data_IF_357365883204
#
_entry.id   IF_357365883204
#
_cell.length_a   1.000
_cell.length_b   1.000
_cell.length_c   1.000
_cell.angle_alpha   90.00
_cell.angle_beta   90.00
_cell.angle_gamma   90.00
#
_symmetry.space_group_name_H-M   'P 1'
#
loop_
_entity.id
_entity.type
_entity.pdbx_description
1 polymer ?
#
# COMPACT_ATOMS: atom_id res chain seq x y z
N UNK A 1 7.99 -8.16 2.57
CA UNK A 1 7.48 -8.68 1.23
C UNK A 1 6.89 -10.17 0.43
N UNK A 2 7.72 -11.21 0.82
CA UNK A 2 7.47 -12.29 0.49
C UNK A 2 6.16 -13.19 0.14
N UNK A 3 5.75 -13.02 1.17
CA UNK A 3 4.38 -13.38 0.71
C UNK A 3 3.00 -12.48 0.93
N UNK A 4 3.00 -11.14 0.53
CA UNK A 4 1.77 -10.60 0.66
C UNK A 4 1.29 -10.75 -1.12
N UNK A 5 0.20 -10.92 -0.95
CA UNK A 5 -0.68 -11.31 -2.19
C UNK A 5 -0.04 -10.43 -3.27
N UNK A 6 -0.06 -11.29 -4.59
CA UNK A 6 0.47 -10.37 -6.24
C UNK A 6 -0.66 -9.03 -6.05
N UNK A 7 -1.95 -9.29 -5.94
CA UNK A 7 -3.02 -8.44 -5.91
C UNK A 7 -2.77 -7.11 -5.63
N UNK A 8 -2.36 -6.78 -4.42
CA UNK A 8 -2.24 -6.16 -3.42
C UNK A 8 -0.80 -4.92 -3.68
N UNK A 9 0.09 -5.82 -4.04
CA UNK A 9 1.90 -4.86 -4.74
C UNK A 9 1.42 -4.75 -6.16
N UNK A 10 0.25 -5.38 -7.16
CA UNK A 10 0.18 -4.36 -8.46
C UNK A 10 -0.60 -3.17 -7.99
N UNK A 11 -1.61 -3.21 -7.15
CA UNK A 11 -2.51 -1.84 -6.63
C UNK A 11 -2.05 -1.21 -5.90
N UNK A 12 -0.93 -1.38 -5.23
CA UNK A 12 0.24 -0.25 -4.66
C UNK A 12 1.00 0.14 -5.41
N UNK A 13 2.06 -0.77 -6.37
CA UNK A 13 2.64 -0.63 -7.54
C UNK A 13 1.77 0.61 -8.34
N UNK A 14 0.46 0.17 -8.82
CA UNK A 14 -0.26 1.20 -9.62
C UNK A 14 -0.18 2.72 -8.19
N UNK A 15 -0.42 3.08 -7.80
CA UNK A 15 -1.07 3.98 -6.55
C UNK A 15 0.31 4.57 -6.20
N UNK A 16 1.70 4.08 -5.81
CA UNK A 16 2.92 4.33 -5.70
C UNK A 16 3.37 5.53 -6.72
N UNK A 17 2.73 4.44 -8.31
CA UNK A 17 3.31 5.00 -9.83
C UNK A 17 2.63 5.74 -9.66
N UNK A 18 1.35 6.40 -9.35
CA UNK A 18 0.27 7.38 -9.69
C UNK A 18 0.77 8.32 -8.79
N UNK A 19 1.08 8.58 -7.32
CA UNK A 19 1.51 9.51 -6.54
C UNK A 19 2.86 10.03 -6.66
N UNK A 20 3.58 9.30 -7.87
CA UNK A 20 5.62 9.38 -7.61
C UNK A 20 5.76 9.45 -6.68
N UNK A 21 5.37 8.40 -5.80
CA UNK A 21 6.39 7.38 -4.85
C UNK A 21 7.20 6.85 -4.87
N UNK A 22 8.42 7.16 -5.33
CA UNK A 22 9.40 6.64 -5.77
C UNK A 22 10.34 5.42 -4.65
N UNK A 23 10.49 5.70 -3.43
CA UNK A 23 10.42 5.25 -1.94
C UNK A 23 9.62 3.87 -2.16
N UNK A 24 8.18 4.26 -2.27
CA UNK A 24 7.43 2.72 -1.90
C UNK A 24 7.40 1.86 -3.20
N UNK A 25 7.64 2.52 -4.24
CA UNK A 25 8.60 1.93 -5.50
C UNK A 25 9.08 0.79 -5.22
N UNK A 26 10.57 1.37 -4.83
CA UNK A 26 11.76 0.69 -4.74
C UNK A 26 11.82 -0.36 -3.50
N UNK A 27 11.05 -0.08 -2.33
CA UNK A 27 10.46 -1.03 -1.49
C UNK A 27 9.80 -2.26 -1.70
N UNK A 28 8.47 -1.73 -2.35
CA UNK A 28 7.83 -3.08 -3.91
C UNK A 28 8.60 -4.04 -4.33
N UNK A 29 9.20 -3.59 -5.43
CA UNK A 29 10.39 -4.15 -5.91
C UNK A 29 11.34 -4.89 -5.43
N UNK A 30 12.02 -4.30 -4.17
CA UNK A 30 12.84 -5.04 -3.09
C UNK A 30 12.68 -6.14 -2.94
N UNK A 31 10.82 -6.10 -2.89
CA UNK A 31 10.05 -7.28 -2.06
C UNK A 31 10.06 -7.02 -0.29
N UNK A 32 11.28 -6.63 -0.06
CA UNK A 32 10.85 -6.01 1.48
C UNK A 32 11.04 -5.04 1.91
N UNK A 33 11.38 -4.57 3.53
CA UNK A 33 11.10 -3.50 4.13
C UNK A 33 12.24 -4.14 5.22
N UNK A 34 13.33 -2.84 5.56
CA UNK A 34 14.80 -3.69 5.86
C UNK A 34 15.02 -2.77 7.01
N UNK A 35 14.09 -1.71 7.38
CA UNK A 35 14.42 -0.82 8.11
C UNK A 35 12.97 -0.01 8.68
N UNK A 36 13.13 0.82 9.84
CA UNK A 36 12.29 1.73 10.24
C UNK A 36 11.71 2.49 9.49
N UNK A 37 12.14 3.40 8.96
CA UNK A 37 12.06 4.54 8.04
C UNK A 37 11.86 4.20 6.68
N UNK A 38 12.27 2.73 6.43
CA UNK A 38 10.80 1.97 5.16
C UNK A 38 9.34 1.89 5.77
N UNK A 39 9.57 1.24 6.86
CA UNK A 39 8.29 1.17 7.12
C UNK A 39 7.47 2.13 7.22
N UNK A 40 7.87 3.47 8.04
CA UNK A 40 7.70 4.79 7.92
C UNK A 40 6.99 5.46 6.55
N UNK A 41 7.32 5.03 5.57
CA UNK A 41 7.26 5.42 4.27
C UNK A 41 6.48 4.89 3.65
N UNK A 42 6.08 3.41 4.24
CA UNK A 42 4.92 2.24 3.86
C UNK A 42 3.89 2.91 4.33
N UNK A 43 3.59 3.21 5.56
CA UNK A 43 2.20 3.24 7.10
C UNK A 43 1.90 4.99 5.73
N UNK A 44 2.17 5.98 6.11
CA UNK A 44 2.43 7.38 4.98
C UNK A 44 1.67 7.01 4.04
N UNK A 45 2.36 5.97 3.16
CA UNK A 45 1.48 6.15 1.81
C UNK A 45 0.42 5.37 2.11
N UNK A 46 0.73 4.45 3.14
CA UNK A 46 -1.35 3.48 2.86
C UNK A 46 -2.12 4.79 3.20
N UNK A 47 -1.98 5.63 4.24
CA UNK A 47 -3.11 6.73 4.03
C UNK A 47 -3.19 7.53 2.73
N UNK A 48 -2.23 8.28 1.97
CA UNK A 48 -2.38 8.66 1.04
C UNK A 48 -3.18 7.91 -0.15
N UNK A 49 -2.93 6.84 -0.32
CA UNK A 49 -3.25 6.24 -1.31
C UNK A 49 -4.66 5.59 -0.54
N UNK A 50 -5.37 5.49 0.76
CA UNK A 50 -6.41 5.06 1.00
C UNK A 50 -7.49 6.56 0.13
N UNK A 51 -7.04 7.40 0.77
CA UNK A 51 -7.96 8.86 0.08
C UNK A 51 -7.95 8.46 -1.31
N UNK A 52 -6.49 8.50 -1.97
CA UNK A 52 -6.54 8.48 -3.43
C UNK A 52 -7.91 7.37 -4.28
N UNK A 53 -7.86 6.15 -3.23
CA UNK A 53 -9.03 4.74 -3.61
C UNK A 53 -10.16 5.66 -3.31
N UNK A 54 -10.38 6.23 -2.60
CA UNK A 54 -11.57 6.45 -2.15
C UNK A 54 -12.41 7.38 -2.89
N UNK A 55 -11.34 8.75 -3.47
CA UNK A 55 -11.48 9.44 -4.69
C UNK A 55 -12.37 8.87 -6.03
N UNK A 56 -11.32 7.86 -6.42
CA UNK A 56 -11.13 6.94 -7.06
C UNK A 56 -12.73 6.33 -7.51
N UNK A 57 -12.83 5.76 -6.38
CA UNK A 57 -13.69 4.76 -6.07
C UNK A 57 -15.46 5.67 -6.53
N UNK A 58 -15.28 7.14 -6.02
CA UNK A 58 -16.45 8.06 -6.14
C UNK A 58 -16.61 8.29 -7.84
N UNK A 59 -15.51 8.31 -8.57
CA UNK A 59 -14.97 8.63 -9.79
C UNK A 59 -15.35 7.12 -10.68
N UNK A 60 -15.54 6.32 -10.18
CA UNK A 60 -15.65 5.01 -10.61
C UNK A 60 -14.37 4.37 -11.76
N UNK A 61 -13.40 5.18 -11.48
CA UNK A 61 -12.24 4.85 -11.63
C UNK A 61 -12.04 3.25 -12.11
N UNK A 62 -11.28 2.60 -13.05
CA UNK A 62 -10.63 1.32 -13.05
C UNK A 62 -9.76 1.32 -13.09
N UNK A 63 -8.68 0.50 -11.93
CA UNK A 63 -7.41 0.32 -11.80
C UNK A 63 -7.54 -1.56 -12.22
N UNK A 64 -5.85 -1.44 -12.93
CA UNK A 64 -5.78 -3.13 -13.26
C UNK A 64 -7.15 -4.24 -13.88
N UNK A 65 -7.77 -3.18 -14.90
CA UNK A 65 -9.08 -3.86 -15.22
C UNK A 65 -10.24 -3.93 -14.69
N UNK A 66 -10.35 -3.66 -13.20
CA UNK A 66 -11.23 -3.70 -12.52
C UNK A 66 -11.86 -2.21 -11.69
N UNK A 67 -13.19 -1.90 -11.62
CA UNK A 67 -13.34 -1.00 -10.81
C UNK A 67 -12.87 -0.81 -9.16
N UNK A 68 -11.88 -0.06 -8.82
CA UNK A 68 -11.60 0.30 -7.48
C UNK A 68 -12.84 1.03 -6.30
N UNK A 69 -12.63 -0.16 -5.11
CA UNK A 69 -13.53 0.08 -4.13
C UNK A 69 -12.65 0.58 -2.70
N UNK A 70 -13.33 1.14 -1.85
CA UNK A 70 -12.35 1.65 -0.45
C UNK A 70 -12.20 0.10 0.04
N UNK A 71 -13.16 -0.70 0.21
CA UNK A 71 -12.90 -2.29 0.60
C UNK A 71 -12.01 -2.51 -0.47
N UNK A 72 -10.91 -2.59 -0.92
CA UNK A 72 -10.00 -3.33 -1.22
C UNK A 72 -8.90 -2.01 -0.72
N UNK A 73 -8.64 -0.51 -0.93
CA UNK A 73 -8.10 -0.22 0.37
C UNK A 73 -7.83 -0.83 1.96
N UNK A 74 -9.10 -1.15 2.51
CA UNK A 74 -9.05 -1.63 3.52
C UNK A 74 -8.17 -2.83 3.79
N UNK A 75 -8.64 -3.56 2.90
CA UNK A 75 -8.00 -4.96 3.05
C UNK A 75 -6.28 -4.80 2.61
N UNK A 76 -5.42 -3.86 1.88
CA UNK A 76 -4.49 -3.85 1.43
C UNK A 76 -3.61 -3.71 2.92
N UNK A 77 -4.55 -2.48 3.72
CA UNK A 77 -4.05 -2.07 5.02
C UNK A 77 -3.98 -2.74 6.25
N UNK A 78 -4.83 -3.40 6.13
CA UNK A 78 -4.67 -5.10 7.12
C UNK A 78 -3.86 -5.77 7.06
N UNK A 79 -3.46 -6.21 5.68
CA UNK A 79 -2.36 -6.77 5.50
C UNK A 79 -0.77 -6.34 5.26
N UNK A 80 -0.49 -5.19 5.19
CA UNK A 80 0.24 -4.30 5.23
C UNK A 80 0.48 -3.93 6.70
N UNK A 81 -0.23 -3.69 7.62
CA UNK A 81 -0.11 -3.42 8.79
C UNK A 81 0.48 -4.90 9.63
N UNK A 82 -0.53 -5.75 9.93
CA UNK A 82 -0.30 -7.20 9.88
C UNK A 82 1.20 -7.67 9.61
N UNK A 83 1.63 -7.48 8.70
CA UNK A 83 3.32 -7.27 7.74
C UNK A 83 4.11 -6.77 8.61
N UNK A 84 3.86 -4.65 9.13
CA UNK A 84 4.48 -4.31 9.43
C UNK A 84 4.30 -5.25 10.93
N UNK A 85 3.82 -5.00 11.72
CA UNK A 85 3.59 -5.73 13.14
C UNK A 85 4.48 -6.66 13.18
N UNK A 86 4.58 -8.09 12.13
CA UNK A 86 4.98 -8.83 12.50
C UNK A 86 7.20 -8.63 12.27
N UNK A 87 7.09 -7.58 12.11
CA UNK A 87 8.67 -6.86 11.53
C UNK A 87 8.78 -6.44 12.83
N UNK A 88 8.55 -6.28 13.89
CA UNK A 88 8.52 -5.46 15.08
C UNK A 88 8.21 -4.03 14.86
N UNK A 89 7.42 -3.38 14.25
CA UNK A 89 7.04 -1.58 13.77
C UNK A 89 5.61 -1.57 14.15
N UNK A 90 4.94 -2.56 15.00
CA UNK A 90 3.78 -2.14 15.46
C UNK A 90 3.54 -0.84 16.33
N UNK A 91 4.38 -0.39 17.00
CA UNK A 91 4.62 0.72 17.50
C UNK A 91 4.34 2.05 16.28
N UNK A 92 4.34 1.71 14.99
CA UNK A 92 4.01 2.78 13.96
C UNK A 92 2.77 2.63 13.40
N UNK A 93 2.17 1.91 13.93
CA UNK A 93 0.36 1.79 13.84
C UNK A 93 -0.53 2.28 14.81
N UNK A 94 -1.42 3.38 14.23
CA UNK A 94 -1.50 3.81 15.46
C UNK A 94 -3.60 3.17 15.43
#
# INVERSE_FOLDING_TARGET
MKNIHQPIKDIMSYYASSLENKNVLAILEKQSIDSEQEAKEVITFLDLMSDKIAEDSKANVVVLQQPIHTTDAEKICDVLEDYIEELGYEHLIE
#
